data_IF_442325949855
#
_entry.id   IF_442325949855
#
_cell.length_a   1.000
_cell.length_b   1.000
_cell.length_c   1.000
_cell.angle_alpha   90.00
_cell.angle_beta   90.00
_cell.angle_gamma   90.00
#
_symmetry.space_group_name_H-M   'P 1'
#
loop_
_entity.id
_entity.type
_entity.pdbx_description
1 polymer ?
#
# COMPACT_ATOMS: atom_id res chain seq x y z
N UNK A 1 21.75 -2.31 -12.79
CA UNK A 1 21.02 -3.74 -12.28
C UNK A 1 20.25 -3.97 -10.58
N UNK A 2 21.02 -3.27 -9.61
CA UNK A 2 20.36 -3.27 -8.26
C UNK A 2 19.04 -2.45 -8.25
N UNK A 3 19.20 -1.20 -8.89
CA UNK A 3 17.97 -0.19 -8.64
C UNK A 3 16.49 -0.53 -9.16
N UNK A 4 16.53 -1.69 -10.34
CA UNK A 4 15.73 -2.07 -10.99
C UNK A 4 14.77 -3.61 -10.48
N UNK A 5 15.97 -4.31 -9.49
CA UNK A 5 15.72 -5.17 -8.95
C UNK A 5 15.16 -4.52 -7.46
N UNK A 6 15.66 -3.80 -6.95
CA UNK A 6 14.93 -2.98 -5.71
C UNK A 6 13.06 -2.60 -6.07
N UNK A 7 13.32 -1.84 -7.42
CA UNK A 7 11.30 -1.91 -7.60
C UNK A 7 11.05 -2.58 -8.22
N UNK A 8 11.62 -4.05 -8.61
CA UNK A 8 10.65 -5.24 -8.52
C UNK A 8 10.06 -5.71 -7.54
N UNK A 9 10.89 -5.43 -6.67
CA UNK A 9 10.64 -5.82 -5.22
C UNK A 9 9.73 -5.11 -4.72
N UNK A 10 9.84 -3.77 -4.32
CA UNK A 10 8.60 -2.75 -4.43
C UNK A 10 7.39 -3.04 -5.03
N UNK A 11 7.07 -3.54 -6.15
CA UNK A 11 6.19 -3.83 -7.08
C UNK A 11 5.62 -5.06 -6.40
N UNK A 12 6.44 -5.77 -6.23
CA UNK A 12 5.63 -7.31 -5.31
C UNK A 12 5.32 -7.09 -4.25
N UNK A 13 5.72 -6.18 -3.65
CA UNK A 13 5.16 -5.75 -1.79
C UNK A 13 3.97 -4.97 -1.94
N UNK A 14 4.10 -3.93 -3.15
CA UNK A 14 2.88 -3.36 -3.27
C UNK A 14 1.73 -3.93 -3.39
N UNK A 15 1.49 -4.81 -4.62
CA UNK A 15 0.54 -5.77 -5.43
C UNK A 15 0.20 -6.95 -3.98
N UNK A 16 1.03 -7.22 -3.09
CA UNK A 16 0.73 -7.94 -1.95
C UNK A 16 0.07 -7.14 -1.07
N UNK A 17 0.37 -5.99 -0.74
CA UNK A 17 -0.36 -5.33 0.14
C UNK A 17 -1.75 -4.83 -0.22
N UNK A 18 -1.49 -4.05 -1.36
CA UNK A 18 -3.14 -4.04 -2.04
C UNK A 18 -3.73 -5.57 -2.02
N UNK A 19 -3.80 -6.57 -2.46
CA UNK A 19 -4.32 -7.72 -2.22
C UNK A 19 -5.14 -7.85 -0.75
N UNK A 20 -3.89 -7.97 -0.14
CA UNK A 20 -4.54 -8.18 1.30
C UNK A 20 -5.22 -7.63 1.95
N UNK A 21 -5.32 -6.37 1.70
CA UNK A 21 -6.12 -4.98 2.32
C UNK A 21 -7.94 -5.04 1.75
N UNK A 22 -7.44 -4.91 0.12
CA UNK A 22 -8.70 -5.38 -0.48
C UNK A 22 -9.56 -6.82 -0.41
N UNK A 23 -9.25 -7.93 -0.35
CA UNK A 23 -9.47 -8.96 -0.04
C UNK A 23 -9.86 -9.40 1.89
N UNK A 24 -9.60 -8.50 2.13
CA UNK A 24 -10.04 -8.16 4.31
C UNK A 24 -11.16 -7.18 3.91
N UNK A 25 -11.69 -7.08 2.95
CA UNK A 25 -12.56 -5.65 3.10
C UNK A 25 -13.85 -5.83 3.65
N UNK A 26 -13.84 -7.52 3.82
CA UNK A 26 -15.09 -7.81 4.06
C UNK A 26 -15.00 -9.20 4.56
N UNK A 27 -13.94 -9.34 5.86
CA UNK A 27 -13.42 -10.12 7.07
C UNK A 27 -12.59 -9.02 7.73
N UNK A 28 -12.46 -9.96 9.04
CA UNK A 28 -11.44 -9.44 9.83
C UNK A 28 -9.91 -8.63 9.66
N UNK A 29 -9.61 -7.56 9.76
CA UNK A 29 -8.12 -6.88 9.37
C UNK A 29 -7.44 -6.77 11.04
N UNK A 30 -6.98 -7.11 11.64
CA UNK A 30 -5.79 -6.99 12.73
C UNK A 30 -7.03 -6.90 13.97
N UNK A 31 -7.71 -7.81 13.52
CA UNK A 31 -9.53 -8.07 14.78
C UNK A 31 -10.16 -7.36 14.80
N UNK A 32 -10.13 -6.59 13.57
CA UNK A 32 -10.83 -5.27 13.84
C UNK A 32 -11.89 -5.63 12.42
N UNK A 33 -13.37 -6.46 12.71
CA UNK A 33 -14.58 -6.61 11.65
C UNK A 33 -14.45 -5.20 10.40
N UNK A 34 -13.87 -5.34 9.78
CA UNK A 34 -13.42 -3.94 8.77
C UNK A 34 -14.79 -3.53 8.19
N UNK A 35 -15.81 -4.35 8.10
CA UNK A 35 -17.06 -3.82 7.44
C UNK A 35 -17.51 -2.72 8.64
N UNK A 36 -17.66 -3.29 9.87
CA UNK A 36 -18.38 -2.74 10.83
C UNK A 36 -17.41 -1.33 11.31
N UNK A 37 -16.32 -1.22 11.02
CA UNK A 37 -15.58 0.30 11.28
C UNK A 37 -15.08 0.82 9.45
N UNK A 38 -16.07 1.80 9.95
CA UNK A 38 -16.25 2.87 8.36
C UNK A 38 -14.91 3.46 8.24
N UNK A 39 -13.89 3.74 9.32
CA UNK A 39 -12.48 4.14 8.92
C UNK A 39 -11.92 3.34 8.95
N UNK A 40 -11.65 1.90 9.45
CA UNK A 40 -10.97 0.96 8.88
C UNK A 40 -11.10 0.42 7.10
N UNK A 41 -12.85 0.74 7.31
CA UNK A 41 -12.96 0.27 5.97
C UNK A 41 -12.01 1.20 4.75
N UNK A 42 -12.61 2.63 4.86
CA UNK A 42 -11.95 3.67 4.09
C UNK A 42 -10.52 3.59 3.72
N UNK A 43 -9.90 3.32 4.78
CA UNK A 43 -8.37 3.08 5.33
C UNK A 43 -7.74 1.98 4.33
N UNK A 44 -8.42 1.00 4.58
CA UNK A 44 -8.23 -0.30 3.75
C UNK A 44 -8.28 -0.42 2.12
N UNK A 45 -9.70 0.27 1.70
CA UNK A 45 -9.69 0.39 0.40
C UNK A 45 -9.05 1.93 -0.03
N UNK A 46 -8.49 2.52 0.42
CA UNK A 46 -7.92 3.53 -0.41
C UNK A 46 -6.53 3.20 -0.47
N UNK A 47 -5.90 2.72 0.43
CA UNK A 47 -4.82 2.24 0.91
C UNK A 47 -4.54 1.11 -0.36
N UNK A 48 -5.22 0.05 -0.52
CA UNK A 48 -5.22 -0.63 -1.01
C UNK A 48 -5.09 -0.12 -2.83
N UNK A 49 -5.78 0.38 -3.07
CA UNK A 49 -5.66 1.54 -4.19
C UNK A 49 -4.67 2.02 -4.60
N UNK A 50 -4.04 2.85 -3.68
CA UNK A 50 -2.82 3.29 -3.63
C UNK A 50 -1.96 2.16 -4.08
N UNK A 51 -1.49 1.24 -3.75
CA UNK A 51 -0.74 0.49 -3.51
C UNK A 51 -0.92 -0.33 -5.14
N UNK A 52 -2.07 -0.52 -5.89
CA UNK A 52 -2.04 -0.78 -7.24
C UNK A 52 -1.75 0.18 -8.16
N UNK A 53 -2.09 1.29 -7.75
CA UNK A 53 -1.25 2.82 -8.77
C UNK A 53 -0.08 2.33 -8.80
N UNK A 54 0.72 2.14 -7.46
CA UNK A 54 1.98 2.56 -7.30
C UNK A 54 2.73 0.92 -7.73
N UNK A 55 1.79 -0.11 -8.45
CA UNK A 55 2.60 -1.05 -8.35
C UNK A 55 2.76 -0.85 -9.94
N UNK A 56 1.83 -0.22 -10.32
CA UNK A 56 1.23 0.14 -11.84
C UNK A 56 2.43 1.01 -12.47
N UNK A 57 2.72 2.34 -11.72
CA UNK A 57 3.91 3.00 -11.91
C UNK A 57 5.47 1.99 -11.33
N UNK A 58 5.32 1.08 -10.87
CA UNK A 58 6.64 0.39 -11.00
C UNK A 58 7.36 -0.08 -11.63
N UNK A 59 6.07 -0.85 -12.51
CA UNK A 59 6.04 -1.81 -13.47
C UNK A 59 6.47 -0.41 -15.04
N UNK A 60 6.08 0.56 -14.59
CA UNK A 60 6.09 1.67 -16.02
C UNK A 60 7.24 1.88 -15.76
N UNK A 61 7.81 2.10 -14.26
CA UNK A 61 9.28 2.69 -14.22
C UNK A 61 10.59 1.96 -14.69
N UNK A 62 10.22 0.31 -14.51
CA UNK A 62 10.83 -0.87 -15.08
C UNK A 62 11.27 -0.07 -16.40
N UNK A 63 9.88 -0.15 -17.38
CA UNK A 63 10.02 -0.02 -18.70
C UNK A 63 10.76 1.49 -19.29
N UNK A 64 10.33 2.40 -18.84
CA UNK A 64 11.24 3.36 -19.19
C UNK A 64 12.61 3.60 -18.97
N UNK A 65 13.40 3.11 -17.18
CA UNK A 65 14.65 2.97 -17.31
C UNK A 65 15.02 4.35 -16.70
N UNK A 66 14.06 5.04 -17.01
CA UNK A 66 14.49 6.35 -15.96
C UNK A 66 14.70 6.98 -14.44
N UNK A 67 15.93 7.04 -14.38
CA UNK A 67 16.41 6.47 -12.20
C UNK A 67 15.65 7.82 -11.60
N UNK A 68 15.49 8.94 -12.14
CA UNK A 68 14.69 10.19 -11.18
C UNK A 68 13.01 9.54 -10.57
N UNK A 69 12.51 9.11 -12.24
CA UNK A 69 11.33 8.10 -11.95
C UNK A 69 11.52 6.84 -11.15
N UNK A 70 12.29 6.11 -11.44
CA UNK A 70 12.59 5.17 -10.01
C UNK A 70 12.50 6.10 -8.75
N UNK A 71 13.51 6.69 -8.26
CA UNK A 71 14.10 7.52 -6.89
C UNK A 71 12.46 7.71 -6.73
N UNK A 72 11.55 8.39 -7.34
CA UNK A 72 10.09 9.23 -6.87
C UNK A 72 9.28 7.82 -6.98
N UNK A 73 9.25 6.68 -7.55
CA UNK A 73 8.87 4.82 -6.92
C UNK A 73 8.48 5.05 -5.90
N UNK A 74 9.99 4.94 -5.69
CA UNK A 74 10.35 4.25 -4.47
C UNK A 74 10.25 5.55 -3.14
N UNK A 75 10.20 6.29 -3.18
CA UNK A 75 10.14 7.20 -2.10
C UNK A 75 8.98 7.45 -1.95
N UNK A 76 8.22 7.63 -3.36
CA UNK A 76 6.44 7.07 -2.90
C UNK A 76 5.61 6.25 -1.91
N UNK A 77 6.15 4.72 -2.51
CA UNK A 77 6.38 3.45 -2.45
C UNK A 77 6.48 3.53 -0.56
N UNK A 78 7.50 3.83 -0.06
CA UNK A 78 8.03 4.00 1.36
C UNK A 78 7.26 4.76 1.99
N UNK A 79 6.87 6.42 1.58
CA UNK A 79 6.15 7.18 2.37
C UNK A 79 4.35 6.60 2.61
N UNK A 80 3.88 6.04 1.11
CA UNK A 80 2.14 5.39 1.19
C UNK A 80 2.58 4.22 2.42
N UNK A 81 3.37 3.43 2.43
CA UNK A 81 3.78 2.53 3.27
C UNK A 81 3.35 3.05 5.07
N UNK A 82 4.62 3.78 4.88
CA UNK A 82 4.73 4.49 6.45
C UNK A 82 3.02 5.06 7.04
N UNK A 83 2.59 5.83 5.80
CA UNK A 83 0.79 6.42 5.98
C UNK A 83 0.33 5.45 6.61
N UNK A 84 0.48 4.25 5.86
CA UNK A 84 -1.14 3.67 5.88
C UNK A 84 -0.83 2.75 7.25
N UNK A 85 0.54 2.57 7.62
CA UNK A 85 0.43 1.80 8.59
C UNK A 85 0.60 2.81 9.82
N UNK A 86 1.00 4.21 9.87
CA UNK A 86 0.10 5.03 11.04
C UNK A 86 -1.01 5.22 11.33
N UNK A 87 -1.86 5.01 10.10
CA UNK A 87 -3.67 5.02 9.93
C UNK A 87 -4.15 4.26 10.44
N UNK A 88 -3.53 2.73 10.29
CA UNK A 88 -4.09 1.38 10.71
C UNK A 88 -3.58 1.15 12.02
N UNK A 89 -2.62 1.70 12.63
CA UNK A 89 -2.21 1.35 14.08
C UNK A 89 -3.05 2.54 15.31
N UNK A 90 -2.90 3.77 14.44
CA UNK A 90 -4.17 4.60 14.92
C UNK A 90 -5.52 4.46 15.44
N UNK A 91 -6.04 3.44 14.01
CA UNK A 91 -7.58 2.80 14.17
C UNK A 91 -7.32 1.63 15.09
N UNK A 92 -6.25 0.94 15.17
CA UNK A 92 -6.12 -0.05 16.14
C UNK A 92 -5.90 0.32 17.89
N UNK A 93 -4.92 1.19 18.15
CA UNK A 93 -5.25 1.71 19.29
C UNK A 93 -6.16 2.79 19.95
N UNK A 94 -6.86 3.25 18.86
CA UNK A 94 -8.31 4.04 18.97
C UNK A 94 -9.54 3.35 18.26
N UNK A 95 -10.07 2.82 18.34
CA UNK A 95 -11.12 2.15 17.99
C UNK A 95 -12.80 2.63 17.75
N UNK A 96 -13.06 3.28 18.87
CA UNK A 96 -13.93 3.89 19.48
C UNK A 96 -14.22 5.37 19.16
N UNK A 97 -13.33 5.98 18.05
CA UNK A 97 -13.24 7.39 17.77
C UNK A 97 -13.36 7.65 16.35
#
# INVERSE_FOLDING_TARGET
MIINLLVGVVILIAIFIAYYLLSHLNKKLFGINVQDNERMAKTAKTGGITFILLAILGVIALIIQNDIFILFVLLFGTAAGTILEAFIMNIINHPNR
#
